data_IF_451230296073
#
_entry.id   IF_451230296073
#
_cell.length_a   1.000
_cell.length_b   1.000
_cell.length_c   1.000
_cell.angle_alpha   90.00
_cell.angle_beta   90.00
_cell.angle_gamma   90.00
#
_symmetry.space_group_name_H-M   'P 1'
#
loop_
_entity.id
_entity.type
_entity.pdbx_description
1 polymer ?
#
# COMPACT_ATOMS: atom_id res chain seq x y z
N UNK A 1 -8.44 37.89 6.76
CA UNK A 1 -7.38 37.19 6.33
C UNK A 1 -8.29 36.64 4.99
N UNK A 2 -7.28 36.75 4.33
CA UNK A 2 -7.48 36.18 2.57
C UNK A 2 -7.75 34.72 2.29
N UNK A 3 -8.94 33.66 2.19
CA UNK A 3 -8.78 32.47 2.10
C UNK A 3 -7.90 32.17 0.87
N UNK A 4 -6.88 30.78 1.22
CA UNK A 4 -5.56 30.79 -0.27
C UNK A 4 -6.64 29.34 -0.27
N UNK A 5 -6.96 29.15 -1.80
CA UNK A 5 -7.22 28.21 -1.47
C UNK A 5 -6.31 26.67 -1.71
N UNK A 6 -6.76 25.56 -1.52
CA UNK A 6 -6.29 23.92 -1.58
C UNK A 6 -5.67 23.96 -2.61
N UNK A 7 -4.29 23.86 -2.70
CA UNK A 7 -3.51 23.43 -3.28
C UNK A 7 -3.84 22.19 -4.35
N UNK A 8 -4.28 22.02 -5.39
CA UNK A 8 -4.59 20.70 -5.90
C UNK A 8 -3.16 20.33 -6.49
N UNK A 9 -2.85 19.24 -5.79
CA UNK A 9 -1.96 18.19 -6.86
C UNK A 9 -2.57 16.91 -7.43
N UNK A 10 -1.63 16.20 -8.59
CA UNK A 10 -1.94 15.27 -9.46
C UNK A 10 -2.61 14.10 -8.52
N UNK A 11 -2.07 14.12 -7.37
CA UNK A 11 -3.01 12.91 -6.42
C UNK A 11 -4.17 12.71 -5.88
N UNK A 12 -4.97 14.31 -6.09
CA UNK A 12 -6.05 14.82 -5.26
C UNK A 12 -7.00 13.64 -6.14
N UNK A 13 -8.22 13.52 -5.92
CA UNK A 13 -9.08 12.58 -7.00
C UNK A 13 -10.03 13.56 -7.45
N UNK A 14 -10.39 13.05 -8.98
CA UNK A 14 -11.30 14.09 -9.73
C UNK A 14 -12.37 14.88 -9.11
N UNK A 15 -12.80 13.75 -8.34
CA UNK A 15 -14.30 14.69 -7.65
C UNK A 15 -14.28 15.90 -6.75
N UNK A 16 -12.91 15.35 -5.77
CA UNK A 16 -12.76 16.85 -5.04
C UNK A 16 -12.03 17.95 -5.70
N UNK A 17 -11.26 17.73 -7.00
CA UNK A 17 -10.75 19.27 -7.90
C UNK A 17 -12.23 19.28 -8.57
N UNK A 18 -13.25 18.65 -8.84
CA UNK A 18 -14.84 19.61 -9.48
C UNK A 18 -14.89 20.25 -8.10
N UNK A 19 -15.20 19.39 -7.01
CA UNK A 19 -15.26 20.41 -5.77
C UNK A 19 -14.76 21.26 -5.86
N UNK A 20 -13.36 21.96 -5.75
CA UNK A 20 -12.86 22.86 -5.45
C UNK A 20 -12.88 24.19 -6.78
N UNK A 21 -13.17 23.56 -8.13
CA UNK A 21 -13.87 24.58 -9.58
C UNK A 21 -14.93 24.98 -8.91
N UNK A 22 -15.85 24.21 -8.41
CA UNK A 22 -17.04 24.37 -8.51
C UNK A 22 -17.42 25.80 -7.26
N UNK A 23 -16.06 25.40 -6.09
CA UNK A 23 -16.32 26.26 -5.06
C UNK A 23 -15.76 27.54 -5.47
N UNK A 24 -15.06 27.67 -6.36
CA UNK A 24 -14.37 29.06 -6.88
C UNK A 24 -15.27 29.94 -7.81
N UNK A 25 -16.32 29.31 -7.96
CA UNK A 25 -17.42 30.08 -9.17
C UNK A 25 -18.47 30.81 -8.52
N UNK A 26 -18.27 30.60 -6.48
CA UNK A 26 -19.58 31.24 -5.73
C UNK A 26 -19.09 32.35 -5.21
N UNK A 27 -20.37 32.85 -5.17
CA UNK A 27 -19.50 34.42 -4.41
C UNK A 27 -19.10 34.72 -3.10
N UNK A 28 -18.39 35.66 -2.82
CA UNK A 28 -17.61 35.85 -2.03
C UNK A 28 -17.54 35.34 -0.48
N UNK A 29 -18.98 35.80 -0.12
CA UNK A 29 -19.53 35.66 0.94
C UNK A 29 -20.14 33.89 1.53
N UNK A 30 -20.19 33.20 0.15
CA UNK A 30 -20.48 31.71 0.34
C UNK A 30 -18.92 30.93 0.36
N UNK A 31 -17.92 31.75 -0.41
CA UNK A 31 -17.00 30.87 0.14
C UNK A 31 -16.68 30.62 1.21
N UNK A 32 -16.52 32.71 2.10
CA UNK A 32 -15.79 32.32 3.81
C UNK A 32 -16.58 31.50 3.92
N UNK A 33 -17.58 30.88 4.40
CA UNK A 33 -18.69 30.17 5.08
C UNK A 33 -18.09 28.89 4.66
N UNK A 34 -18.02 28.44 3.77
CA UNK A 34 -17.65 27.16 3.15
C UNK A 34 -16.11 26.54 3.25
N UNK A 35 -15.37 27.72 2.84
CA UNK A 35 -13.64 27.26 3.28
C UNK A 35 -13.78 26.43 4.24
N UNK A 36 -13.46 26.77 5.11
CA UNK A 36 -13.56 25.57 6.26
C UNK A 36 -13.54 24.02 6.14
N UNK A 37 -14.98 23.80 5.83
CA UNK A 37 -15.30 22.47 5.28
C UNK A 37 -14.65 21.76 4.21
N UNK A 38 -14.68 22.80 2.71
CA UNK A 38 -13.55 22.29 2.02
C UNK A 38 -12.19 21.92 2.01
N UNK A 39 -11.43 22.68 3.20
CA UNK A 39 -10.21 22.11 3.58
C UNK A 39 -9.97 21.32 4.39
N UNK A 40 -10.84 20.95 5.38
CA UNK A 40 -11.28 19.64 5.90
C UNK A 40 -11.50 18.03 4.97
N UNK A 41 -12.32 18.38 4.13
CA UNK A 41 -12.13 17.54 3.33
C UNK A 41 -11.48 16.77 2.52
N UNK A 42 -10.74 17.84 1.75
CA UNK A 42 -9.44 17.91 1.06
C UNK A 42 -8.04 17.16 1.49
N UNK A 43 -7.88 17.59 3.11
CA UNK A 43 -7.12 16.83 3.71
C UNK A 43 -7.47 15.17 4.57
N UNK A 44 -8.61 15.51 4.71
CA UNK A 44 -9.13 13.65 4.63
C UNK A 44 -9.11 12.94 3.69
N UNK A 45 -9.18 13.55 2.22
CA UNK A 45 -9.22 12.78 1.33
C UNK A 45 -7.66 12.10 1.31
N UNK A 46 -7.02 13.58 1.35
CA UNK A 46 -5.52 13.07 0.96
C UNK A 46 -4.81 12.39 1.56
N UNK A 47 -5.57 12.53 3.41
CA UNK A 47 -4.82 11.74 4.16
C UNK A 47 -4.87 10.14 4.34
N UNK A 48 -6.36 9.62 3.74
CA UNK A 48 -7.30 8.51 3.33
C UNK A 48 -6.56 7.91 2.14
N UNK A 49 -6.18 8.61 1.23
CA UNK A 49 -5.09 7.89 -0.16
C UNK A 49 -3.99 7.67 0.47
N UNK A 50 -3.33 8.56 1.07
CA UNK A 50 -1.90 8.46 2.14
C UNK A 50 -1.61 7.19 2.89
N UNK A 51 -2.81 6.43 3.57
CA UNK A 51 -2.94 5.51 4.08
C UNK A 51 -3.04 4.05 3.33
N UNK A 52 -4.06 3.96 2.62
CA UNK A 52 -4.45 3.21 1.65
C UNK A 52 -2.73 2.91 0.69
N UNK A 53 -1.89 3.85 0.30
CA UNK A 53 -0.71 3.53 -0.19
C UNK A 53 0.08 3.03 0.60
N UNK A 54 0.23 3.23 1.83
CA UNK A 54 1.34 3.16 2.90
C UNK A 54 0.68 1.39 3.14
N UNK A 55 -0.63 1.13 3.14
CA UNK A 55 -1.35 -0.12 3.39
C UNK A 55 -0.78 -1.09 2.22
N UNK A 56 -0.96 -0.55 1.24
CA UNK A 56 -0.71 -1.26 -0.58
C UNK A 56 0.47 -1.68 -0.27
N UNK A 57 1.57 -0.67 -0.09
CA UNK A 57 3.01 -0.84 -0.32
C UNK A 57 3.19 -2.16 1.10
N UNK A 58 2.97 -2.13 2.05
CA UNK A 58 3.25 -3.11 3.04
C UNK A 58 2.67 -4.44 2.80
N UNK A 59 1.50 -4.32 2.05
CA UNK A 59 0.95 -5.62 1.56
C UNK A 59 1.56 -6.48 0.46
N UNK A 60 1.97 -5.39 -0.56
CA UNK A 60 2.95 -5.92 -1.37
C UNK A 60 4.38 -6.48 -0.87
N UNK A 61 5.11 -5.86 -0.25
CA UNK A 61 6.10 -6.38 1.11
C UNK A 61 5.98 -7.72 1.69
N UNK A 62 4.83 -8.03 2.40
CA UNK A 62 4.13 -8.88 2.46
C UNK A 62 4.16 -10.34 1.92
N UNK A 63 3.22 -9.80 0.24
CA UNK A 63 3.25 -10.79 -0.54
C UNK A 63 4.86 -11.12 -1.23
N UNK A 64 6.35 -10.62 -0.87
CA UNK A 64 6.85 -11.27 -1.55
C UNK A 64 8.23 -11.66 -0.44
N UNK A 65 7.78 -11.14 0.88
CA UNK A 65 8.40 -12.22 2.16
C UNK A 65 7.66 -13.46 2.31
N UNK A 66 6.44 -13.66 1.43
CA UNK A 66 5.80 -14.94 1.76
C UNK A 66 6.37 -15.58 0.53
N UNK A 67 6.94 -15.27 -0.53
CA UNK A 67 7.06 -16.12 -1.75
C UNK A 67 8.61 -16.04 -1.40
N UNK A 68 9.42 -15.29 -0.57
CA UNK A 68 10.86 -16.23 -0.14
C UNK A 68 10.92 -16.76 0.66
N UNK A 69 10.19 -16.98 1.63
CA UNK A 69 9.62 -17.61 2.79
C UNK A 69 9.25 -19.31 2.40
N UNK A 70 8.32 -19.15 1.03
CA UNK A 70 8.11 -20.41 0.56
C UNK A 70 8.96 -21.21 -0.37
N UNK A 71 10.22 -19.99 -0.73
CA UNK A 71 11.26 -20.66 -1.40
C UNK A 71 12.44 -21.32 -0.88
N UNK A 72 12.33 -20.47 0.68
CA UNK A 72 13.19 -21.16 1.49
C UNK A 72 12.76 -22.34 1.96
N UNK A 73 11.38 -22.78 2.16
CA UNK A 73 11.01 -24.38 2.96
C UNK A 73 11.17 -24.91 1.96
N UNK A 74 10.91 -25.04 0.42
CA UNK A 74 11.65 -26.13 -0.31
C UNK A 74 13.07 -26.14 -0.65
N UNK A 75 13.60 -25.38 -0.28
CA UNK A 75 15.21 -25.41 -0.89
C UNK A 75 15.61 -26.45 0.66
N UNK A 76 15.07 -25.76 1.58
CA UNK A 76 15.28 -26.76 2.82
C UNK A 76 14.74 -28.29 2.45
N UNK A 77 13.68 -28.55 2.63
CA UNK A 77 12.62 -29.65 1.94
C UNK A 77 14.08 -30.46 1.15
N UNK A 78 14.19 -29.62 0.47
CA UNK A 78 15.31 -30.62 -1.06
C UNK A 78 16.21 -30.79 0.15
N UNK A 79 17.33 -30.48 0.50
CA UNK A 79 18.14 -30.77 1.14
C UNK A 79 17.67 -31.84 2.30
N UNK A 80 16.27 -31.22 2.96
CA UNK A 80 16.67 -32.79 3.52
C UNK A 80 16.19 -34.08 3.06
N UNK A 81 15.68 -34.19 2.14
CA UNK A 81 14.92 -35.12 1.38
C UNK A 81 16.67 -35.56 0.29
N UNK A 82 17.44 -35.23 0.13
CA UNK A 82 18.66 -35.44 -0.43
C UNK A 82 19.54 -36.09 0.95
N UNK A 83 19.45 -35.83 2.33
CA UNK A 83 20.10 -36.25 3.19
C UNK A 83 19.39 -37.52 3.96
N UNK A 84 18.49 -37.84 3.78
CA UNK A 84 17.77 -39.01 3.70
C UNK A 84 18.00 -39.77 2.89
N UNK A 85 18.23 -39.95 1.56
CA UNK A 85 18.47 -40.75 0.24
C UNK A 85 19.90 -41.18 0.86
N UNK A 86 20.36 -40.24 1.53
CA UNK A 86 22.06 -40.38 1.09
C UNK A 86 22.22 -41.58 2.56
N UNK A 87 21.46 -41.52 3.53
CA UNK A 87 21.75 -42.32 4.97
C UNK A 87 20.94 -43.65 4.52
N UNK A 88 19.89 -43.77 3.57
CA UNK A 88 19.25 -44.92 3.72
C UNK A 88 20.27 -45.75 2.63
N UNK A 89 20.77 -45.06 1.70
CA UNK A 89 21.17 -45.37 0.64
C UNK A 89 23.10 -46.01 1.49
N UNK A 90 23.34 -45.37 2.33
CA UNK A 90 24.55 -46.16 3.10
C UNK A 90 24.33 -46.97 3.79
N UNK A 91 22.69 -47.02 4.36
CA UNK A 91 22.44 -48.37 5.53
C UNK A 91 22.20 -49.67 4.75
N UNK A 92 21.76 -49.77 3.33
CA UNK A 92 22.05 -50.57 2.84
C UNK A 92 22.94 -51.25 1.98
N UNK A 93 24.37 -50.34 2.08
CA UNK A 93 25.26 -50.82 1.37
C UNK A 93 26.57 -51.22 2.24
N UNK A 94 25.83 -51.56 3.77
CA UNK A 94 26.64 -51.89 5.23
C UNK A 94 26.44 -53.86 5.12
N UNK A 95 25.43 -54.37 4.32
CA UNK A 95 24.74 -55.19 4.68
C UNK A 95 24.99 -56.80 3.43
N UNK A 96 25.84 -56.44 2.81
CA UNK A 96 26.47 -56.84 1.75
C UNK A 96 27.97 -57.36 1.54
#
# INVERSE_FOLDING_TARGET
>A
MAFTAPQTSEDTPIEIQELIQAFDTLPQEHRETLAPSLLRVVECSSRRRRILNLVQEALAQLRLDMKYLVFDLEATRRERDTLRDQIEGTNNGDHE
#
